data_IF_384014613724
#
_entry.id   IF_384014613724
#
_cell.length_a   1.000
_cell.length_b   1.000
_cell.length_c   1.000
_cell.angle_alpha   90.00
_cell.angle_beta   90.00
_cell.angle_gamma   90.00
#
_symmetry.space_group_name_H-M   'P 1'
#
loop_
_entity.id
_entity.type
_entity.pdbx_description
1 polymer ?
#
# COMPACT_ATOMS: atom_id res chain seq x y z
N UNK A 1 -34.68 -26.24 5.34
CA UNK A 1 -33.17 -26.27 4.52
C UNK A 1 -32.49 -24.57 4.60
N UNK A 2 -32.24 -24.39 5.49
CA UNK A 2 -31.37 -23.10 5.38
C UNK A 2 -30.03 -22.98 4.15
N UNK A 3 -30.52 -22.51 2.82
CA UNK A 3 -29.30 -22.51 2.19
C UNK A 3 -28.08 -21.71 2.68
N UNK A 4 -27.27 -21.68 3.76
CA UNK A 4 -26.33 -20.70 3.55
C UNK A 4 -26.30 -19.79 2.12
N UNK A 5 -26.21 -18.70 1.86
CA UNK A 5 -25.64 -17.67 1.14
C UNK A 5 -23.97 -17.73 1.67
N UNK A 6 -23.33 -18.25 1.05
CA UNK A 6 -21.90 -18.20 1.54
C UNK A 6 -21.34 -17.60 0.37
N UNK A 7 -21.24 -16.05 0.46
CA UNK A 7 -21.29 -15.46 -1.03
C UNK A 7 -19.52 -15.96 -1.31
N UNK A 8 -19.13 -16.40 -2.53
CA UNK A 8 -17.88 -16.53 -2.88
C UNK A 8 -17.92 -15.61 -3.17
N UNK A 9 -16.00 -15.25 -2.42
CA UNK A 9 -15.58 -13.94 -3.50
C UNK A 9 -15.41 -14.32 -4.83
N UNK A 10 -15.59 -12.82 -5.77
CA UNK A 10 -15.99 -13.13 -6.82
C UNK A 10 -14.62 -13.04 -7.45
N UNK A 11 -14.28 -14.11 -7.99
CA UNK A 11 -13.00 -14.56 -8.40
C UNK A 11 -12.68 -14.13 -9.94
N UNK A 12 -11.65 -13.15 -10.33
CA UNK A 12 -11.85 -12.72 -10.72
C UNK A 12 -10.30 -13.42 -11.72
N UNK A 13 -10.60 -13.87 -13.11
CA UNK A 13 -9.96 -14.63 -14.19
C UNK A 13 -9.16 -14.09 -15.18
N UNK A 14 -7.95 -14.58 -15.77
CA UNK A 14 -7.62 -14.00 -17.09
C UNK A 14 -8.35 -13.02 -18.02
N UNK A 15 -9.63 -13.65 -18.17
CA UNK A 15 -9.98 -13.52 -19.50
C UNK A 15 -11.07 -12.13 -19.58
N UNK A 16 -11.06 -12.50 -17.75
CA UNK A 16 -12.09 -10.75 -17.31
C UNK A 16 -11.32 -9.79 -17.46
N UNK A 17 -9.94 -9.94 -16.47
CA UNK A 17 -8.75 -8.71 -17.16
C UNK A 17 -8.78 -8.15 -18.18
N UNK A 18 -8.31 -9.28 -19.40
CA UNK A 18 -7.90 -8.44 -20.43
C UNK A 18 -9.07 -8.05 -21.02
N UNK A 19 -10.55 -7.82 -20.68
CA UNK A 19 -11.35 -7.17 -21.42
C UNK A 19 -11.87 -5.96 -20.30
N UNK A 20 -10.75 -5.84 -19.31
CA UNK A 20 -11.19 -4.20 -18.60
C UNK A 20 -10.86 -3.25 -19.84
N UNK A 21 -11.68 -2.47 -19.66
CA UNK A 21 -11.18 -0.99 -20.31
C UNK A 21 -10.21 -0.13 -19.93
N UNK A 22 -8.98 0.24 -20.53
CA UNK A 22 -7.83 1.27 -19.65
C UNK A 22 -7.87 2.15 -20.28
N UNK A 23 -7.21 3.56 -19.63
CA UNK A 23 -6.96 4.49 -20.76
C UNK A 23 -5.05 4.30 -20.76
N UNK A 24 -4.57 4.29 -21.95
CA UNK A 24 -3.03 3.92 -21.70
C UNK A 24 -2.70 5.56 -22.18
N UNK A 25 -2.18 6.31 -21.24
CA UNK A 25 -1.43 7.71 -21.93
C UNK A 25 -0.13 7.41 -22.68
N UNK A 26 0.67 8.49 -22.77
CA UNK A 26 1.78 8.75 -23.68
C UNK A 26 2.96 7.93 -22.30
N UNK A 27 3.67 7.51 -23.22
CA UNK A 27 4.98 6.72 -22.28
C UNK A 27 5.32 7.60 -21.63
N UNK A 28 5.78 9.12 -22.24
CA UNK A 28 6.16 10.23 -21.49
C UNK A 28 5.12 10.42 -20.01
N UNK A 29 3.83 10.63 -20.68
CA UNK A 29 3.26 10.88 -19.27
C UNK A 29 3.37 9.91 -17.87
N UNK A 30 3.18 8.28 -18.36
CA UNK A 30 3.55 7.29 -17.34
C UNK A 30 4.92 7.31 -16.78
N UNK A 31 5.84 7.56 -17.38
CA UNK A 31 6.94 7.72 -16.81
C UNK A 31 7.04 8.99 -15.86
N UNK A 32 5.86 9.95 -15.91
CA UNK A 32 6.38 11.52 -15.14
C UNK A 32 5.16 10.96 -14.45
N UNK A 33 4.43 10.11 -14.44
CA UNK A 33 2.79 9.46 -13.29
C UNK A 33 4.02 8.62 -12.55
N UNK A 34 4.32 7.48 -13.25
CA UNK A 34 5.30 6.47 -12.37
C UNK A 34 6.30 7.43 -10.98
N UNK A 35 7.07 8.06 -11.85
CA UNK A 35 8.20 9.08 -10.82
C UNK A 35 7.19 9.67 -9.76
N UNK A 36 6.63 10.08 -10.16
CA UNK A 36 6.08 11.05 -9.21
C UNK A 36 5.34 9.74 -7.93
N UNK A 37 4.71 8.94 -8.04
CA UNK A 37 4.20 8.04 -7.17
C UNK A 37 5.21 7.02 -6.56
N UNK A 38 6.36 6.72 -7.58
CA UNK A 38 7.45 6.18 -6.67
C UNK A 38 8.06 7.40 -5.23
N UNK A 39 8.62 8.60 -6.02
CA UNK A 39 8.77 9.39 -5.15
C UNK A 39 7.64 9.64 -3.68
N UNK A 40 6.68 9.58 -3.85
CA UNK A 40 5.51 9.63 -2.71
C UNK A 40 5.91 8.04 -1.57
N UNK A 41 5.72 6.49 -2.71
CA UNK A 41 6.54 5.66 -1.80
C UNK A 41 7.24 5.94 -0.68
N UNK A 42 8.93 6.22 -1.32
CA UNK A 42 9.84 6.37 -0.71
C UNK A 42 9.58 7.38 -0.07
N UNK A 43 8.96 8.46 0.27
CA UNK A 43 8.42 9.36 1.39
C UNK A 43 7.87 8.70 2.34
N UNK A 44 6.82 7.35 2.09
CA UNK A 44 5.93 7.47 2.94
C UNK A 44 6.91 6.59 4.09
N UNK A 45 7.53 5.41 2.91
CA UNK A 45 9.05 4.88 3.52
C UNK A 45 9.76 5.55 4.49
N UNK A 46 10.04 6.41 4.27
CA UNK A 46 11.08 7.24 5.27
C UNK A 46 10.41 7.52 6.22
N UNK A 47 9.25 8.15 6.47
CA UNK A 47 8.67 8.79 7.73
C UNK A 47 8.30 7.34 8.39
N UNK A 48 7.60 5.95 7.77
CA UNK A 48 7.70 4.97 8.64
C UNK A 48 8.87 4.19 9.45
N UNK A 49 9.87 4.50 8.73
CA UNK A 49 11.44 4.55 9.41
C UNK A 49 11.54 5.41 10.51
N UNK A 50 11.47 6.30 10.06
CA UNK A 50 11.56 7.95 11.49
C UNK A 50 10.48 7.34 12.68
N UNK A 51 9.09 7.21 11.95
CA UNK A 51 8.31 6.81 13.27
C UNK A 51 8.67 5.66 13.96
N UNK A 52 8.87 4.18 13.71
CA UNK A 52 9.28 3.16 14.50
C UNK A 52 10.74 3.76 15.12
N UNK A 53 11.69 4.26 14.77
CA UNK A 53 12.73 4.56 15.27
C UNK A 53 12.28 5.72 16.64
N UNK A 54 11.54 6.64 16.28
CA UNK A 54 11.19 7.16 16.90
C UNK A 54 10.13 6.67 18.77
N UNK A 55 9.38 5.84 18.47
CA UNK A 55 9.18 4.85 18.89
C UNK A 55 9.67 4.00 20.22
N UNK A 56 10.91 3.79 19.31
CA UNK A 56 12.08 2.68 20.11
C UNK A 56 12.61 3.82 20.97
N UNK A 57 13.30 5.09 20.63
CA UNK A 57 13.62 5.99 21.51
C UNK A 57 12.93 6.10 22.87
N UNK A 58 11.48 6.34 22.14
CA UNK A 58 10.32 6.54 23.23
C UNK A 58 10.81 5.46 24.19
N UNK A 59 10.15 4.27 23.96
CA UNK A 59 10.55 3.36 24.70
C UNK A 59 11.52 2.84 25.51
N UNK A 60 12.71 3.32 25.16
CA UNK A 60 14.13 3.32 25.80
C UNK A 60 14.07 4.51 26.74
N UNK A 61 13.75 5.90 26.63
CA UNK A 61 13.75 6.68 27.71
C UNK A 61 13.27 5.92 28.96
N UNK A 62 11.83 5.69 28.33
CA UNK A 62 10.45 5.62 29.29
C UNK A 62 11.38 4.42 30.37
N UNK A 63 11.86 3.24 29.81
CA UNK A 63 12.46 2.39 30.81
C UNK A 63 13.79 3.25 31.58
N UNK A 64 14.45 3.89 30.96
CA UNK A 64 15.08 4.39 32.02
C UNK A 64 14.40 5.48 33.03
N UNK A 65 13.82 5.83 33.05
CA UNK A 65 12.80 6.96 34.05
C UNK A 65 12.23 6.29 35.11
N UNK A 66 11.88 4.89 34.85
CA UNK A 66 11.18 4.13 36.08
C UNK A 66 12.22 2.93 36.60
N UNK A 67 13.98 2.89 36.55
CA UNK A 67 14.88 2.56 36.66
C UNK A 67 15.54 3.40 37.90
#
# INVERSE_FOLDING_TARGET
KRTLHIAFPKKINKNEIGQVPINVPTLAEQTKIGSFFKQLDDTIALHQRKLDLLKEQKKGFLQKMFV
#
